data_IF_097631727223
#
_entry.id   IF_097631727223
#
_cell.length_a   1.000
_cell.length_b   1.000
_cell.length_c   1.000
_cell.angle_alpha   90.00
_cell.angle_beta   90.00
_cell.angle_gamma   90.00
#
_symmetry.space_group_name_H-M   'P 1'
#
loop_
_entity.id
_entity.type
_entity.pdbx_description
1 polymer ?
2 branched ?
3 non-polymer ?
4 non-polymer ?
5 non-polymer ?
6 water ?
#
# COMPACT_ATOMS: atom_id res chain seq x y z
N UNK A 1 -0.74 -5.30 -20.21
CA UNK A 1 -1.31 -4.31 -19.23
C UNK A 1 -0.33 -3.78 -18.20
N UNK A 2 0.74 -4.53 -17.95
CA UNK A 2 1.73 -4.14 -16.95
C UNK A 2 1.21 -4.24 -15.54
N UNK A 3 1.85 -3.51 -14.62
CA UNK A 3 1.49 -3.56 -13.21
C UNK A 3 0.69 -2.35 -12.79
N UNK A 4 -0.58 -2.57 -12.47
CA UNK A 4 -1.44 -1.53 -11.93
C UNK A 4 -2.03 -2.02 -10.61
N UNK A 5 -1.72 -1.30 -9.54
CA UNK A 5 -2.20 -1.62 -8.21
C UNK A 5 -3.24 -0.57 -7.82
N UNK A 6 -3.99 -0.83 -6.75
CA UNK A 6 -4.99 0.13 -6.28
C UNK A 6 -5.15 0.03 -4.78
N UNK A 7 -5.51 1.14 -4.15
CA UNK A 7 -5.93 1.18 -2.74
C UNK A 7 -7.44 0.97 -2.66
N UNK A 8 -7.88 0.14 -1.72
CA UNK A 8 -9.30 -0.09 -1.47
C UNK A 8 -9.53 -0.16 0.02
N UNK A 9 -10.71 0.25 0.48
CA UNK A 9 -11.11 0.05 1.87
C UNK A 9 -11.57 1.30 2.57
N UNK A 10 -11.10 2.47 2.11
CA UNK A 10 -11.48 3.75 2.71
C UNK A 10 -12.40 4.58 1.83
N UNK A 11 -12.96 3.96 0.80
CA UNK A 11 -13.84 4.65 -0.14
C UNK A 11 -15.31 4.58 0.24
N UNK A 12 -15.59 4.13 1.47
CA UNK A 12 -16.93 4.19 2.03
C UNK A 12 -17.50 2.83 2.32
N UNK A 13 -18.57 2.48 1.61
CA UNK A 13 -19.24 1.18 1.77
C UNK A 13 -19.11 0.38 0.48
N UNK A 14 -19.64 -0.85 0.46
CA UNK A 14 -19.69 -1.58 -0.81
C UNK A 14 -20.50 -0.80 -1.87
N UNK A 15 -21.53 -0.08 -1.43
CA UNK A 15 -22.34 0.73 -2.35
C UNK A 15 -21.51 1.79 -3.05
N UNK A 16 -20.66 2.47 -2.28
CA UNK A 16 -19.94 3.64 -2.77
C UNK A 16 -18.70 3.27 -3.57
N UNK A 17 -17.89 2.33 -3.06
CA UNK A 17 -16.67 1.98 -3.79
C UNK A 17 -16.61 0.56 -4.32
N UNK A 18 -17.68 -0.21 -4.15
CA UNK A 18 -17.71 -1.61 -4.57
C UNK A 18 -17.08 -2.51 -3.55
N UNK A 19 -17.43 -3.79 -3.61
CA UNK A 19 -16.80 -4.81 -2.78
C UNK A 19 -15.34 -5.02 -3.22
N UNK A 20 -14.55 -5.66 -2.35
CA UNK A 20 -13.21 -6.08 -2.74
C UNK A 20 -13.28 -7.03 -3.95
N UNK A 21 -14.23 -7.97 -3.92
CA UNK A 21 -14.39 -8.89 -5.04
C UNK A 21 -14.65 -8.15 -6.36
N UNK A 22 -15.48 -7.12 -6.32
CA UNK A 22 -15.75 -6.33 -7.52
C UNK A 22 -14.45 -5.74 -8.10
N UNK A 23 -13.61 -5.18 -7.22
CA UNK A 23 -12.35 -4.63 -7.66
C UNK A 23 -11.51 -5.70 -8.36
N UNK A 24 -11.42 -6.87 -7.74
CA UNK A 24 -10.64 -7.96 -8.35
C UNK A 24 -11.22 -8.45 -9.68
N UNK A 25 -12.54 -8.61 -9.71
CA UNK A 25 -13.26 -9.10 -10.88
C UNK A 25 -13.13 -8.13 -12.05
N UNK A 26 -12.93 -6.84 -11.77
CA UNK A 26 -12.82 -5.82 -12.82
C UNK A 26 -11.69 -6.12 -13.81
N UNK A 27 -10.66 -6.81 -13.33
CA UNK A 27 -9.49 -7.12 -14.16
C UNK A 27 -8.51 -5.98 -14.36
N UNK A 28 -8.74 -4.85 -13.70
CA UNK A 28 -7.86 -3.67 -13.87
C UNK A 28 -6.57 -3.74 -13.05
N UNK A 29 -6.52 -4.62 -12.05
CA UNK A 29 -5.47 -4.56 -11.02
C UNK A 29 -4.77 -5.89 -10.83
N UNK A 30 -3.47 -5.86 -10.59
CA UNK A 30 -2.84 -7.09 -10.14
C UNK A 30 -2.39 -7.09 -8.68
N UNK A 31 -2.69 -5.99 -7.97
CA UNK A 31 -2.42 -5.92 -6.55
C UNK A 31 -3.36 -4.91 -5.91
N UNK A 32 -3.88 -5.24 -4.73
CA UNK A 32 -4.75 -4.33 -3.97
C UNK A 32 -4.18 -4.16 -2.59
N UNK A 33 -4.08 -2.90 -2.15
CA UNK A 33 -3.67 -2.56 -0.79
C UNK A 33 -4.92 -2.18 0.00
N UNK A 34 -5.22 -2.96 1.04
CA UNK A 34 -6.41 -2.73 1.88
C UNK A 34 -6.09 -1.66 2.92
N UNK A 35 -6.95 -0.64 2.99
CA UNK A 35 -6.77 0.47 3.93
C UNK A 35 -7.92 0.43 4.94
N UNK A 36 -7.65 0.24 6.25
CA UNK A 36 -6.31 0.21 6.85
C UNK A 36 -6.40 -0.38 8.25
N UNK A 37 -5.28 -0.92 8.74
CA UNK A 37 -5.18 -1.46 10.09
C UNK A 37 -4.67 -0.36 11.03
N UNK A 38 -5.36 -0.20 12.16
CA UNK A 38 -4.95 0.69 13.24
C UNK A 38 -4.15 -0.15 14.24
N UNK A 39 -2.95 0.31 14.57
CA UNK A 39 -2.11 -0.39 15.54
C UNK A 39 -1.83 0.48 16.75
N UNK A 40 -1.47 -0.16 17.86
CA UNK A 40 -1.36 0.53 19.15
C UNK A 40 0.05 0.50 19.71
N UNK A 41 0.58 1.69 19.97
CA UNK A 41 1.90 1.86 20.57
C UNK A 41 2.03 1.21 21.95
N UNK A 42 0.90 1.01 22.64
CA UNK A 42 0.94 0.36 23.95
C UNK A 42 0.75 -1.16 23.92
N UNK A 43 0.65 -1.72 22.71
CA UNK A 43 0.52 -3.17 22.54
C UNK A 43 -0.87 -3.78 22.54
N UNK A 44 -1.90 -2.94 22.65
CA UNK A 44 -3.29 -3.38 22.48
C UNK A 44 -3.43 -4.02 21.09
N UNK A 45 -4.27 -5.05 20.98
CA UNK A 45 -4.52 -5.67 19.66
C UNK A 45 -4.93 -4.62 18.64
N UNK A 46 -4.43 -4.74 17.39
CA UNK A 46 -4.87 -3.85 16.34
C UNK A 46 -6.38 -3.85 16.11
N UNK A 47 -6.87 -2.75 15.54
CA UNK A 47 -8.27 -2.66 15.08
C UNK A 47 -8.29 -2.50 13.56
N UNK A 48 -9.00 -3.39 12.87
CA UNK A 48 -9.21 -3.24 11.43
C UNK A 48 -10.21 -2.11 11.17
N UNK A 49 -9.89 -1.24 10.20
CA UNK A 49 -10.81 -0.16 9.82
C UNK A 49 -11.02 -0.16 8.33
N UNK A 50 -12.07 -0.83 7.87
CA UNK A 50 -12.48 -0.78 6.46
C UNK A 50 -13.70 0.12 6.29
N UNK A 51 -13.76 1.18 7.09
CA UNK A 51 -14.87 2.15 7.02
C UNK A 51 -16.21 1.47 7.09
N UNK A 52 -17.09 1.84 6.16
CA UNK A 52 -18.47 1.33 6.17
C UNK A 52 -18.62 0.05 5.37
N UNK A 53 -17.51 -0.60 4.98
CA UNK A 53 -17.61 -1.90 4.32
C UNK A 53 -18.12 -2.98 5.26
N UNK A 54 -17.62 -2.98 6.49
CA UNK A 54 -17.91 -4.04 7.46
C UNK A 54 -17.32 -3.68 8.79
N UNK A 55 -17.94 -4.20 9.85
CA UNK A 55 -17.35 -4.19 11.20
C UNK A 55 -16.83 -5.59 11.50
N UNK A 56 -17.68 -6.60 11.31
CA UNK A 56 -17.21 -7.99 11.26
C UNK A 56 -16.81 -8.22 9.81
N UNK A 57 -15.50 -8.25 9.57
CA UNK A 57 -14.97 -8.31 8.21
C UNK A 57 -14.46 -9.70 7.87
N UNK A 58 -14.82 -10.68 8.70
CA UNK A 58 -14.34 -12.05 8.48
C UNK A 58 -14.86 -12.65 7.17
N UNK A 59 -16.02 -12.19 6.71
CA UNK A 59 -16.57 -12.68 5.46
C UNK A 59 -15.83 -12.17 4.22
N UNK A 60 -14.85 -11.27 4.42
CA UNK A 60 -13.97 -10.90 3.30
C UNK A 60 -13.06 -12.04 2.88
N UNK A 61 -12.90 -13.05 3.73
CA UNK A 61 -12.06 -14.20 3.42
C UNK A 61 -12.31 -14.72 2.00
N UNK A 62 -13.57 -14.99 1.66
CA UNK A 62 -13.84 -15.60 0.34
C UNK A 62 -13.47 -14.64 -0.79
N UNK A 63 -13.60 -13.33 -0.55
CA UNK A 63 -13.26 -12.35 -1.57
C UNK A 63 -11.74 -12.24 -1.75
N UNK A 64 -11.01 -12.25 -0.64
CA UNK A 64 -9.53 -12.27 -0.68
C UNK A 64 -9.05 -13.52 -1.45
N UNK A 65 -9.63 -14.68 -1.14
CA UNK A 65 -9.20 -15.91 -1.80
C UNK A 65 -9.55 -15.89 -3.29
N UNK A 66 -10.74 -15.35 -3.63
CA UNK A 66 -11.12 -15.18 -5.03
C UNK A 66 -10.07 -14.33 -5.76
N UNK A 67 -9.70 -13.20 -5.14
CA UNK A 67 -8.68 -12.32 -5.71
C UNK A 67 -7.35 -13.07 -5.94
N UNK A 68 -6.91 -13.81 -4.92
CA UNK A 68 -5.62 -14.49 -5.00
C UNK A 68 -5.62 -15.60 -6.05
N UNK A 69 -6.76 -16.26 -6.21
CA UNK A 69 -6.96 -17.24 -7.27
C UNK A 69 -6.84 -16.66 -8.69
N UNK A 70 -7.06 -15.34 -8.80
CA UNK A 70 -6.88 -14.64 -10.07
C UNK A 70 -5.49 -13.99 -10.17
N UNK A 71 -4.58 -14.44 -9.29
CA UNK A 71 -3.17 -13.97 -9.23
C UNK A 71 -3.05 -12.49 -8.86
N UNK A 72 -4.00 -12.01 -8.06
CA UNK A 72 -3.96 -10.65 -7.53
C UNK A 72 -3.43 -10.71 -6.11
N UNK A 73 -2.38 -9.95 -5.83
CA UNK A 73 -1.81 -9.90 -4.47
C UNK A 73 -2.63 -8.97 -3.59
N UNK A 74 -2.83 -9.37 -2.33
CA UNK A 74 -3.61 -8.58 -1.38
C UNK A 74 -2.68 -8.23 -0.20
N UNK A 75 -2.43 -6.93 -0.02
CA UNK A 75 -1.60 -6.43 1.08
C UNK A 75 -2.48 -5.64 2.02
N UNK A 76 -2.16 -5.67 3.31
CA UNK A 76 -2.88 -4.87 4.31
C UNK A 76 -2.03 -3.68 4.73
N UNK A 77 -2.59 -2.48 4.69
CA UNK A 77 -1.84 -1.29 5.08
C UNK A 77 -2.05 -0.94 6.55
N UNK A 78 -0.94 -0.75 7.27
CA UNK A 78 -0.96 -0.11 8.58
C UNK A 78 -1.06 1.38 8.35
N UNK A 79 -2.19 1.97 8.76
CA UNK A 79 -2.47 3.37 8.43
C UNK A 79 -2.45 4.33 9.59
N UNK A 80 -2.26 3.83 10.82
CA UNK A 80 -2.43 4.65 12.02
C UNK A 80 -1.76 3.94 13.18
N UNK A 81 -0.87 4.67 13.86
CA UNK A 81 -0.22 4.17 15.07
C UNK A 81 -0.67 5.07 16.22
N UNK A 82 -1.47 4.50 17.12
CA UNK A 82 -2.04 5.26 18.22
C UNK A 82 -0.95 5.35 19.30
N UNK A 83 -0.44 6.57 19.58
CA UNK A 83 0.77 6.68 20.41
C UNK A 83 0.49 6.52 21.90
N UNK A 84 1.52 6.16 22.65
CA UNK A 84 1.47 6.18 24.10
C UNK A 84 2.74 6.85 24.64
N UNK A 85 2.64 7.45 25.83
CA UNK A 85 3.82 7.98 26.49
C UNK A 85 4.48 6.91 27.36
N UNK A 86 3.76 5.81 27.58
CA UNK A 86 4.23 4.68 28.40
C UNK A 86 5.35 3.91 27.69
N UNK A 87 6.35 3.49 28.47
CA UNK A 87 7.42 2.68 27.96
C UNK A 87 6.95 1.23 28.12
N UNK A 88 6.70 0.57 26.99
CA UNK A 88 6.14 -0.78 26.99
C UNK A 88 7.09 -1.71 26.26
N UNK A 89 7.42 -2.84 26.88
CA UNK A 89 8.38 -3.78 26.31
C UNK A 89 7.78 -4.63 25.19
N UNK A 90 8.60 -4.89 24.16
CA UNK A 90 8.30 -5.87 23.12
C UNK A 90 7.14 -5.50 22.20
N UNK A 91 6.80 -4.22 22.10
CA UNK A 91 5.64 -3.83 21.30
C UNK A 91 5.81 -4.24 19.82
N UNK A 92 6.99 -3.97 19.26
CA UNK A 92 7.20 -4.25 17.84
C UNK A 92 7.22 -5.77 17.59
N UNK A 93 7.99 -6.48 18.39
CA UNK A 93 8.03 -7.95 18.33
C UNK A 93 6.63 -8.53 18.41
N UNK A 94 5.86 -8.04 19.39
CA UNK A 94 4.51 -8.58 19.61
C UNK A 94 3.56 -8.24 18.46
N UNK A 95 3.72 -7.08 17.84
CA UNK A 95 2.89 -6.76 16.67
C UNK A 95 3.21 -7.69 15.49
N UNK A 96 4.51 -7.93 15.25
CA UNK A 96 4.89 -8.85 14.20
C UNK A 96 4.25 -10.22 14.43
N UNK A 97 4.31 -10.70 15.67
CA UNK A 97 3.71 -11.99 16.01
C UNK A 97 2.19 -11.97 15.83
N UNK A 98 1.55 -10.87 16.24
CA UNK A 98 0.10 -10.73 16.03
C UNK A 98 -0.23 -10.82 14.54
N UNK A 99 0.52 -10.09 13.72
CA UNK A 99 0.24 -10.07 12.27
C UNK A 99 0.45 -11.44 11.66
N UNK A 100 1.54 -12.09 12.01
CA UNK A 100 1.85 -13.44 11.52
C UNK A 100 0.67 -14.38 11.83
N UNK A 101 0.23 -14.38 13.10
CA UNK A 101 -0.83 -15.29 13.55
C UNK A 101 -2.20 -14.97 12.95
N UNK A 102 -2.48 -13.68 12.79
CA UNK A 102 -3.82 -13.25 12.41
C UNK A 102 -4.06 -13.01 10.94
N UNK A 103 -2.99 -12.88 10.16
CA UNK A 103 -3.13 -12.62 8.72
C UNK A 103 -2.26 -13.49 7.80
N UNK A 104 -1.28 -14.20 8.37
CA UNK A 104 -0.28 -14.91 7.56
C UNK A 104 -0.12 -16.38 7.92
N UNK A 105 -1.12 -16.93 8.60
CA UNK A 105 -1.08 -18.32 9.03
C UNK A 105 -2.30 -19.16 8.62
N UNK A 106 -3.23 -18.57 7.87
CA UNK A 106 -4.44 -19.29 7.47
C UNK A 106 -5.41 -19.54 8.61
N UNK A 107 -5.23 -18.80 9.70
CA UNK A 107 -6.05 -18.94 10.88
C UNK A 107 -7.16 -17.90 10.99
N UNK A 108 -8.06 -18.07 11.96
CA UNK A 108 -9.26 -17.24 12.04
C UNK A 108 -9.02 -15.84 12.64
N UNK A 109 -8.56 -14.91 11.79
CA UNK A 109 -8.29 -13.53 12.22
C UNK A 109 -9.35 -12.55 11.71
N UNK A 110 -9.07 -11.25 11.77
CA UNK A 110 -10.06 -10.23 11.41
C UNK A 110 -10.59 -10.29 9.99
N UNK A 111 -9.81 -10.87 9.08
CA UNK A 111 -10.22 -11.03 7.68
C UNK A 111 -10.55 -12.49 7.35
N UNK A 112 -10.83 -13.27 8.40
CA UNK A 112 -11.10 -14.70 8.22
C UNK A 112 -9.84 -15.52 8.02
N UNK A 113 -10.02 -16.74 7.50
CA UNK A 113 -8.93 -17.71 7.42
C UNK A 113 -8.13 -17.52 6.14
N UNK A 114 -7.27 -16.50 6.17
CA UNK A 114 -6.49 -16.11 4.99
C UNK A 114 -4.98 -16.22 5.20
N UNK A 115 -4.26 -16.26 4.08
CA UNK A 115 -2.86 -15.91 4.05
C UNK A 115 -2.78 -14.66 3.18
N UNK A 116 -2.68 -13.48 3.79
CA UNK A 116 -2.47 -12.28 2.97
C UNK A 116 -1.12 -12.36 2.26
N UNK A 117 -0.93 -11.54 1.24
CA UNK A 117 0.36 -11.49 0.56
C UNK A 117 1.38 -10.54 1.16
N UNK A 118 0.96 -9.60 2.02
CA UNK A 118 1.94 -8.71 2.64
C UNK A 118 1.35 -7.57 3.42
N UNK A 119 2.25 -6.68 3.85
CA UNK A 119 1.94 -5.52 4.68
C UNK A 119 2.53 -4.28 4.02
N UNK A 120 1.72 -3.23 3.89
CA UNK A 120 2.17 -1.90 3.50
C UNK A 120 2.15 -0.99 4.72
N UNK A 121 3.06 -0.03 4.77
CA UNK A 121 3.05 0.97 5.84
C UNK A 121 2.83 2.36 5.25
N UNK A 122 1.79 3.05 5.74
CA UNK A 122 1.50 4.43 5.32
C UNK A 122 2.54 5.42 5.86
N UNK A 123 2.58 6.60 5.23
CA UNK A 123 3.47 7.67 5.66
C UNK A 123 2.85 8.40 6.85
N UNK A 124 3.01 7.79 8.02
CA UNK A 124 2.43 8.28 9.27
C UNK A 124 3.45 8.10 10.39
N UNK A 125 3.30 8.85 11.49
CA UNK A 125 4.28 8.70 12.58
C UNK A 125 4.25 7.31 13.22
N UNK A 126 5.43 6.78 13.52
CA UNK A 126 5.53 5.56 14.30
C UNK A 126 5.32 5.90 15.80
N UNK A 127 5.54 4.94 16.68
CA UNK A 127 5.28 5.15 18.09
C UNK A 127 6.55 5.40 18.90
N UNK A 128 6.37 5.58 20.20
CA UNK A 128 7.47 5.60 21.14
C UNK A 128 8.01 4.17 21.33
N UNK A 129 7.14 3.17 21.14
CA UNK A 129 7.53 1.76 21.25
C UNK A 129 7.53 1.04 19.92
N UNK A 130 6.47 1.21 19.12
CA UNK A 130 6.39 0.55 17.82
C UNK A 130 7.25 1.27 16.80
N UNK A 131 8.21 0.55 16.20
CA UNK A 131 9.12 1.15 15.22
C UNK A 131 9.01 0.43 13.88
N UNK A 132 8.82 1.20 12.81
CA UNK A 132 8.57 0.61 11.49
C UNK A 132 9.73 -0.20 10.93
N UNK A 133 10.97 0.31 11.03
CA UNK A 133 12.08 -0.46 10.47
C UNK A 133 12.25 -1.78 11.20
N UNK A 134 12.10 -1.74 12.52
CA UNK A 134 12.15 -2.95 13.34
C UNK A 134 11.02 -3.92 12.97
N UNK A 135 9.83 -3.38 12.69
CA UNK A 135 8.69 -4.21 12.29
C UNK A 135 8.97 -4.92 10.97
N UNK A 136 9.53 -4.18 10.02
CA UNK A 136 9.88 -4.74 8.71
C UNK A 136 10.89 -5.89 8.87
N UNK A 137 11.92 -5.66 9.68
CA UNK A 137 12.90 -6.70 9.95
C UNK A 137 12.24 -7.93 10.58
N UNK A 138 11.36 -7.71 11.55
CA UNK A 138 10.70 -8.82 12.25
C UNK A 138 9.83 -9.62 11.29
N UNK A 139 9.06 -8.91 10.47
CA UNK A 139 8.18 -9.59 9.52
C UNK A 139 8.98 -10.40 8.50
N UNK A 140 10.05 -9.81 7.99
CA UNK A 140 10.86 -10.56 7.04
C UNK A 140 11.53 -11.81 7.66
N UNK A 141 11.81 -11.74 8.96
CA UNK A 141 12.40 -12.85 9.71
C UNK A 141 11.32 -13.72 10.40
N UNK A 142 10.12 -13.71 9.84
CA UNK A 142 8.99 -14.53 10.34
C UNK A 142 9.20 -16.02 10.18
N UNK A 143 8.76 -16.79 11.17
CA UNK A 143 8.82 -18.25 11.12
C UNK A 143 7.71 -18.78 10.22
N UNK A 144 7.97 -18.72 8.91
CA UNK A 144 7.04 -19.14 7.86
C UNK A 144 7.79 -19.40 6.57
N UNK A 145 7.25 -20.28 5.73
CA UNK A 145 7.82 -20.53 4.40
C UNK A 145 7.08 -19.69 3.36
N UNK A 146 6.03 -19.01 3.82
CA UNK A 146 5.22 -18.17 2.97
C UNK A 146 5.99 -16.88 2.65
N UNK A 147 5.77 -16.34 1.46
CA UNK A 147 6.34 -15.05 1.11
C UNK A 147 5.44 -13.93 1.63
N UNK A 148 6.01 -13.09 2.47
CA UNK A 148 5.34 -11.89 2.96
C UNK A 148 5.99 -10.70 2.25
N UNK A 149 5.26 -10.12 1.30
CA UNK A 149 5.74 -8.90 0.65
C UNK A 149 5.64 -7.74 1.60
N UNK A 150 6.67 -6.88 1.59
CA UNK A 150 6.65 -5.71 2.44
C UNK A 150 6.77 -4.47 1.59
N UNK A 151 6.00 -3.45 1.91
CA UNK A 151 5.98 -2.23 1.11
C UNK A 151 5.76 -1.03 2.01
N UNK A 152 5.99 0.15 1.44
CA UNK A 152 5.56 1.39 2.11
C UNK A 152 4.98 2.34 1.07
N UNK A 153 4.22 3.30 1.57
CA UNK A 153 3.58 4.32 0.75
C UNK A 153 4.10 5.72 1.11
N UNK A 154 5.40 5.98 0.87
CA UNK A 154 5.94 7.31 1.17
C UNK A 154 5.33 8.39 0.26
N UNK A 155 5.32 9.64 0.73
CA UNK A 155 5.03 10.75 -0.16
C UNK A 155 6.21 10.93 -1.11
N UNK A 156 6.03 11.73 -2.15
CA UNK A 156 7.07 11.85 -3.17
C UNK A 156 8.33 12.61 -2.71
N UNK A 157 8.23 13.32 -1.58
CA UNK A 157 9.41 14.00 -1.01
C UNK A 157 10.40 12.95 -0.51
N UNK A 158 11.64 13.01 -1.01
CA UNK A 158 12.70 12.11 -0.57
C UNK A 158 13.74 12.90 0.23
N UNK A 159 14.15 12.41 1.41
CA UNK A 159 13.66 11.21 2.08
C UNK A 159 12.29 11.43 2.70
N UNK A 160 11.52 10.36 2.86
CA UNK A 160 10.24 10.45 3.54
C UNK A 160 10.49 10.47 5.04
N UNK A 161 10.00 11.51 5.71
CA UNK A 161 10.25 11.70 7.13
C UNK A 161 9.85 10.49 7.98
N UNK A 162 8.71 9.89 7.67
CA UNK A 162 8.17 8.83 8.51
C UNK A 162 8.69 7.45 8.16
N UNK A 163 9.03 7.24 6.90
CA UNK A 163 9.31 5.91 6.37
C UNK A 163 10.75 5.66 5.95
N UNK A 164 11.60 6.69 5.99
CA UNK A 164 12.96 6.52 5.48
C UNK A 164 13.70 5.37 6.18
N UNK A 165 13.57 5.26 7.50
CA UNK A 165 14.26 4.16 8.19
C UNK A 165 13.79 2.79 7.68
N UNK A 166 12.47 2.64 7.51
CA UNK A 166 11.93 1.37 7.00
C UNK A 166 12.46 1.10 5.58
N UNK A 167 12.55 2.15 4.77
CA UNK A 167 13.05 2.03 3.40
C UNK A 167 14.52 1.59 3.40
N UNK A 168 15.31 2.18 4.30
CA UNK A 168 16.74 1.90 4.35
C UNK A 168 17.09 0.53 4.94
N UNK A 169 16.11 -0.21 5.45
CA UNK A 169 16.35 -1.63 5.77
C UNK A 169 16.74 -2.42 4.52
N UNK A 170 16.40 -1.88 3.35
CA UNK A 170 16.57 -2.56 2.04
C UNK A 170 15.66 -3.79 1.89
N UNK A 171 14.67 -3.91 2.77
CA UNK A 171 13.79 -5.09 2.78
C UNK A 171 12.37 -4.82 2.27
N UNK A 172 12.15 -3.66 1.68
CA UNK A 172 10.85 -3.40 1.08
C UNK A 172 10.85 -3.86 -0.37
N UNK A 173 9.88 -4.69 -0.70
CA UNK A 173 9.71 -5.17 -2.06
C UNK A 173 9.18 -4.09 -2.99
N UNK A 174 8.24 -3.29 -2.49
CA UNK A 174 7.57 -2.27 -3.32
C UNK A 174 7.55 -0.96 -2.56
N UNK A 175 7.65 0.15 -3.29
CA UNK A 175 7.31 1.46 -2.75
C UNK A 175 6.21 2.06 -3.61
N UNK A 176 5.14 2.51 -2.96
CA UNK A 176 4.05 3.20 -3.64
C UNK A 176 4.24 4.68 -3.36
N UNK A 177 4.97 5.35 -4.26
CA UNK A 177 5.42 6.72 -3.98
C UNK A 177 4.28 7.67 -4.37
N UNK A 178 3.80 8.43 -3.41
CA UNK A 178 2.58 9.20 -3.62
C UNK A 178 2.82 10.58 -4.22
N UNK A 179 2.31 10.73 -5.44
CA UNK A 179 2.41 11.99 -6.18
C UNK A 179 1.05 12.70 -6.19
N UNK A 180 0.42 12.81 -5.02
CA UNK A 180 -0.85 13.53 -4.94
C UNK A 180 -0.94 14.31 -3.65
N UNK A 181 -2.01 15.10 -3.52
CA UNK A 181 -2.11 16.19 -2.55
C UNK A 181 -1.01 17.24 -2.81
N UNK A 182 -0.97 18.30 -2.02
CA UNK A 182 -0.01 19.38 -2.28
C UNK A 182 1.39 19.06 -1.75
N UNK A 183 2.31 18.82 -2.68
CA UNK A 183 3.73 18.57 -2.42
C UNK A 183 4.52 19.13 -3.60
N UNK A 184 5.77 19.60 -3.36
CA UNK A 184 6.59 20.17 -4.45
C UNK A 184 6.87 19.21 -5.60
N UNK A 185 6.70 17.91 -5.38
CA UNK A 185 7.07 16.91 -6.36
C UNK A 185 5.93 16.37 -7.22
N UNK A 186 4.71 16.86 -7.01
CA UNK A 186 3.58 16.43 -7.84
C UNK A 186 3.64 16.98 -9.27
N UNK A 187 2.97 16.30 -10.19
CA UNK A 187 2.71 16.84 -11.51
C UNK A 187 1.78 18.05 -11.37
N UNK A 188 2.08 19.13 -12.08
CA UNK A 188 1.14 20.21 -12.30
C UNK A 188 1.01 20.43 -13.81
N UNK A 189 -0.04 21.12 -14.23
CA UNK A 189 -0.36 21.23 -15.66
C UNK A 189 0.84 21.73 -16.49
N UNK A 190 1.25 20.92 -17.47
CA UNK A 190 2.38 21.26 -18.34
C UNK A 190 3.72 21.28 -17.64
N UNK A 191 3.80 20.63 -16.48
CA UNK A 191 5.00 20.71 -15.70
C UNK A 191 5.30 19.42 -14.92
N UNK A 192 5.93 18.44 -15.59
CA UNK A 192 6.33 17.20 -14.94
C UNK A 192 7.75 17.25 -14.36
N UNK A 193 8.39 18.42 -14.39
CA UNK A 193 9.82 18.49 -14.03
C UNK A 193 10.10 17.97 -12.63
N UNK A 194 9.32 18.42 -11.65
CA UNK A 194 9.55 18.02 -10.27
C UNK A 194 9.23 16.53 -10.07
N UNK A 195 8.19 16.04 -10.74
CA UNK A 195 7.85 14.62 -10.69
C UNK A 195 9.00 13.79 -11.26
N UNK A 196 9.52 14.20 -12.42
CA UNK A 196 10.64 13.49 -13.04
C UNK A 196 11.86 13.43 -12.11
N UNK A 197 12.18 14.56 -11.48
CA UNK A 197 13.33 14.61 -10.56
C UNK A 197 13.10 13.72 -9.34
N UNK A 198 11.88 13.73 -8.80
CA UNK A 198 11.55 12.86 -7.67
C UNK A 198 11.65 11.38 -8.05
N UNK A 199 11.11 11.02 -9.22
CA UNK A 199 11.23 9.65 -9.70
C UNK A 199 12.69 9.23 -9.89
N UNK A 200 13.52 10.13 -10.41
CA UNK A 200 14.95 9.86 -10.52
C UNK A 200 15.55 9.59 -9.13
N UNK A 201 15.21 10.43 -8.15
CA UNK A 201 15.75 10.30 -6.80
C UNK A 201 15.31 8.98 -6.15
N UNK A 202 14.02 8.66 -6.25
CA UNK A 202 13.52 7.42 -5.66
C UNK A 202 14.12 6.17 -6.29
N UNK A 203 14.14 6.13 -7.62
CA UNK A 203 14.61 4.94 -8.32
C UNK A 203 16.11 4.74 -8.10
N UNK A 204 16.89 5.83 -8.09
CA UNK A 204 18.34 5.73 -7.91
C UNK A 204 18.75 5.46 -6.46
N UNK A 205 17.98 5.99 -5.51
CA UNK A 205 18.34 5.85 -4.10
C UNK A 205 17.80 4.58 -3.46
N UNK A 206 16.79 3.98 -4.09
CA UNK A 206 16.22 2.72 -3.61
C UNK A 206 16.26 1.67 -4.74
N UNK A 207 17.47 1.35 -5.22
CA UNK A 207 17.55 0.44 -6.37
C UNK A 207 17.07 -0.97 -6.05
N UNK A 208 17.04 -1.31 -4.76
CA UNK A 208 16.63 -2.64 -4.26
C UNK A 208 15.11 -2.88 -4.25
N UNK A 209 14.34 -1.83 -4.49
CA UNK A 209 12.88 -1.91 -4.42
C UNK A 209 12.22 -1.56 -5.76
N UNK A 210 11.07 -2.17 -6.02
CA UNK A 210 10.32 -1.78 -7.20
C UNK A 210 9.48 -0.55 -6.88
N UNK A 211 9.62 0.46 -7.74
CA UNK A 211 9.01 1.77 -7.49
C UNK A 211 7.74 1.95 -8.31
N UNK A 212 6.62 2.13 -7.62
CA UNK A 212 5.35 2.49 -8.25
C UNK A 212 5.14 3.99 -8.12
N UNK A 213 4.60 4.58 -9.17
CA UNK A 213 4.15 5.96 -9.15
C UNK A 213 2.68 5.89 -8.71
N UNK A 214 2.38 6.38 -7.50
CA UNK A 214 1.00 6.40 -7.01
C UNK A 214 0.33 7.72 -7.40
N UNK A 215 -0.74 7.60 -8.19
CA UNK A 215 -1.38 8.75 -8.80
C UNK A 215 -2.87 8.78 -8.52
N UNK A 216 -3.47 9.99 -8.48
CA UNK A 216 -4.91 10.06 -8.22
C UNK A 216 -5.71 9.78 -9.49
N UNK A 217 -6.83 9.08 -9.34
CA UNK A 217 -7.67 8.72 -10.47
C UNK A 217 -8.69 9.82 -10.82
N UNK A 218 -8.71 10.90 -10.04
CA UNK A 218 -9.67 11.98 -10.24
C UNK A 218 -8.97 13.34 -10.44
N UNK A 219 -9.51 14.16 -11.37
CA UNK A 219 -8.99 15.51 -11.57
C UNK A 219 -9.28 16.43 -10.38
N UNK A 220 -10.10 15.96 -9.43
CA UNK A 220 -10.41 16.74 -8.23
C UNK A 220 -9.35 16.62 -7.12
N UNK A 221 -8.26 15.92 -7.41
CA UNK A 221 -7.11 15.88 -6.51
C UNK A 221 -5.88 16.48 -7.17
N UNK A 222 -5.13 17.26 -6.39
CA UNK A 222 -3.85 17.77 -6.85
C UNK A 222 -2.93 16.61 -7.26
N UNK A 223 -2.20 16.79 -8.35
CA UNK A 223 -1.29 15.77 -8.86
C UNK A 223 -1.88 14.93 -9.99
N UNK A 224 -3.16 15.13 -10.30
CA UNK A 224 -3.82 14.40 -11.38
C UNK A 224 -3.10 14.55 -12.72
N UNK A 225 -2.84 13.42 -13.37
CA UNK A 225 -2.19 13.41 -14.68
C UNK A 225 -3.21 12.88 -15.71
N UNK A 226 -3.66 13.74 -16.64
CA UNK A 226 -4.60 13.22 -17.64
C UNK A 226 -4.00 11.99 -18.34
N UNK A 227 -4.84 10.99 -18.70
CA UNK A 227 -4.29 9.74 -19.26
C UNK A 227 -3.37 9.94 -20.47
N UNK A 228 -3.71 10.85 -21.37
CA UNK A 228 -2.84 11.07 -22.53
C UNK A 228 -1.46 11.59 -22.12
N UNK A 229 -1.42 12.47 -21.12
CA UNK A 229 -0.16 12.96 -20.57
C UNK A 229 0.63 11.80 -19.92
N UNK A 230 -0.06 11.00 -19.13
CA UNK A 230 0.57 9.84 -18.51
C UNK A 230 1.19 8.92 -19.58
N UNK A 231 0.40 8.60 -20.60
CA UNK A 231 0.81 7.63 -21.62
C UNK A 231 1.93 8.14 -22.54
N UNK A 232 1.84 9.41 -22.94
CA UNK A 232 2.74 9.93 -23.99
C UNK A 232 3.93 10.73 -23.45
N UNK A 233 3.77 11.24 -22.22
CA UNK A 233 4.66 12.24 -21.61
C UNK A 233 5.42 11.72 -20.37
N UNK A 234 4.74 10.99 -19.49
CA UNK A 234 5.28 10.57 -18.19
C UNK A 234 5.87 9.17 -18.24
N UNK A 235 5.07 8.20 -18.66
CA UNK A 235 5.53 6.81 -18.68
C UNK A 235 6.77 6.59 -19.57
N UNK A 236 6.82 7.23 -20.77
CA UNK A 236 8.04 7.06 -21.57
C UNK A 236 9.34 7.50 -20.85
N UNK A 237 9.25 8.56 -20.05
CA UNK A 237 10.41 9.03 -19.31
C UNK A 237 10.71 8.15 -18.08
N UNK A 238 9.71 7.91 -17.24
CA UNK A 238 9.99 7.22 -15.97
C UNK A 238 10.30 5.74 -16.15
N UNK A 239 9.78 5.14 -17.22
CA UNK A 239 10.00 3.71 -17.47
C UNK A 239 11.44 3.38 -17.84
N UNK A 240 12.28 4.40 -18.05
CA UNK A 240 13.71 4.19 -18.28
C UNK A 240 14.44 3.67 -17.03
N UNK A 241 13.84 3.89 -15.85
CA UNK A 241 14.41 3.34 -14.62
C UNK A 241 14.21 1.82 -14.60
N UNK A 242 15.26 1.05 -14.31
CA UNK A 242 15.14 -0.41 -14.33
C UNK A 242 14.19 -0.93 -13.26
N UNK A 243 14.04 -0.17 -12.18
CA UNK A 243 13.15 -0.55 -11.08
C UNK A 243 11.81 0.19 -11.07
N UNK A 244 11.47 0.85 -12.17
CA UNK A 244 10.10 1.35 -12.33
C UNK A 244 9.15 0.17 -12.52
N UNK A 245 8.14 0.09 -11.64
CA UNK A 245 7.26 -1.07 -11.56
C UNK A 245 5.90 -0.89 -12.21
N UNK A 246 5.40 0.34 -12.21
CA UNK A 246 4.05 0.60 -12.71
C UNK A 246 3.35 1.71 -11.95
N UNK A 247 2.03 1.69 -12.03
CA UNK A 247 1.19 2.75 -11.48
C UNK A 247 0.32 2.23 -10.35
N UNK A 248 0.33 2.93 -9.23
CA UNK A 248 -0.58 2.65 -8.12
C UNK A 248 -1.70 3.66 -8.16
N UNK A 249 -2.94 3.17 -8.16
CA UNK A 249 -4.12 4.05 -8.31
C UNK A 249 -4.70 4.45 -6.96
N UNK A 250 -4.72 5.75 -6.70
CA UNK A 250 -5.45 6.28 -5.55
C UNK A 250 -6.78 6.84 -6.10
N UNK A 251 -7.89 6.14 -5.90
CA UNK A 251 -8.03 4.87 -5.17
C UNK A 251 -9.18 4.13 -5.88
N UNK A 252 -9.64 3.01 -5.33
CA UNK A 252 -10.70 2.25 -6.00
C UNK A 252 -11.99 3.05 -6.15
N UNK A 253 -12.32 3.83 -5.12
CA UNK A 253 -13.51 4.68 -5.21
C UNK A 253 -13.47 5.57 -6.47
N UNK A 254 -12.41 6.35 -6.63
CA UNK A 254 -12.32 7.26 -7.78
C UNK A 254 -12.25 6.48 -9.09
N UNK A 255 -11.49 5.38 -9.10
CA UNK A 255 -11.28 4.60 -10.32
C UNK A 255 -12.55 3.90 -10.80
N UNK A 256 -13.38 3.50 -9.85
CA UNK A 256 -14.63 2.81 -10.15
C UNK A 256 -15.51 3.66 -11.07
N UNK A 257 -15.53 4.97 -10.80
CA UNK A 257 -16.35 5.91 -11.58
C UNK A 257 -15.62 6.55 -12.73
N UNK A 258 -14.32 6.82 -12.57
CA UNK A 258 -13.56 7.55 -13.59
C UNK A 258 -12.96 6.63 -14.65
N UNK A 259 -12.79 5.35 -14.30
CA UNK A 259 -12.16 4.36 -15.19
C UNK A 259 -10.81 4.86 -15.71
N UNK A 260 -10.03 5.44 -14.79
CA UNK A 260 -8.70 5.95 -15.12
C UNK A 260 -7.76 4.83 -15.53
N UNK A 261 -7.76 3.74 -14.75
CA UNK A 261 -6.87 2.62 -15.05
C UNK A 261 -7.13 2.03 -16.45
N UNK A 262 -8.38 2.11 -16.91
CA UNK A 262 -8.76 1.60 -18.23
C UNK A 262 -8.08 2.36 -19.37
N UNK A 263 -7.67 3.59 -19.08
CA UNK A 263 -7.12 4.48 -20.09
C UNK A 263 -5.60 4.49 -20.14
N UNK A 264 -4.96 3.78 -19.22
CA UNK A 264 -3.49 3.62 -19.21
C UNK A 264 -3.05 2.66 -20.32
N UNK A 265 -1.98 3.04 -21.02
CA UNK A 265 -1.45 2.27 -22.15
C UNK A 265 -1.09 0.83 -21.78
N UNK A 266 -1.16 -0.06 -22.78
CA UNK A 266 -0.73 -1.45 -22.62
C UNK A 266 0.80 -1.56 -22.47
X LIG B 1 12.64 -11.99 3.44
X LIG B 1 11.53 -12.96 3.01
X LIG B 1 12.15 -14.12 2.24
X LIG B 1 13.02 -13.59 1.10
X LIG B 1 13.98 -12.49 1.58
X LIG B 1 14.73 -11.82 0.42
X LIG B 1 9.42 -13.51 4.12
X LIG B 1 8.69 -13.98 5.33
X LIG B 1 10.75 -13.43 4.16
X LIG B 1 11.13 -14.97 1.72
X LIG B 1 13.82 -14.66 0.60
X LIG B 1 13.31 -11.48 2.31
X LIG B 1 13.78 -11.21 -0.43
X LIG B 1 8.78 -13.22 3.10
X LIG B 2 13.36 -15.15 -0.67
X LIG B 2 14.56 -15.76 -1.40
X LIG B 2 14.14 -16.49 -2.67
X LIG B 2 12.96 -17.43 -2.42
X LIG B 2 11.85 -16.68 -1.69
X LIG B 2 10.69 -17.61 -1.33
X LIG B 2 16.66 -14.59 -1.01
X LIG B 2 17.59 -13.50 -1.46
X LIG B 2 15.56 -14.74 -1.71
X LIG B 2 15.24 -17.23 -3.17
X LIG B 2 12.50 -17.92 -3.66
X LIG B 2 12.36 -16.13 -0.49
X LIG B 2 10.82 -18.03 0.00
X LIG B 2 16.96 -15.29 -0.03
X LIG C 1 -15.41 10.89 -8.10
X LIG C 1 -14.58 11.09 -9.00
X LIG C 1 -15.77 11.84 -7.35
X LIG C 1 -15.96 9.51 -7.86
X LIG D 1 14.50 7.45 -15.39
X LIG D 1 14.28 8.78 -14.69
X LIG D 1 15.53 9.14 -14.07
X LIG D 1 13.25 8.62 -13.59
X LIG D 1 13.89 9.84 -15.74
X LIG D 1 13.80 11.29 -15.26
X LIG D 1 15.06 11.70 -14.69
X LIG D 1 13.46 12.23 -16.39
X LIG E 1 -13.65 13.47 -7.47
#
# INVERSE_FOLDING_TARGET
GGNIVVYWGQGGSDNSEGSLKEACKSGHYNMIVLEELITYDNGRDPDLNLGAHCVNCTSLQQEIKYCQLKLIKILLQIGQVTPTKEDTKDTTKDLSQYLDSNFFSGKSGPLGEVYLDGIDIASVPEGLNLKFDELVQALNDSATSRRIYLSASPNCVYPDYYLDKAIQTQKLDFLFVQFFYALPCIYTQGLPEDLFQAMKTWTSNVPESKIFMALPATPDLNGYIPPRVLNKEILPAVTQASNFAGVMIFDRYFDRFRKYSSKIKR
NAG C1 C2 C3 C4 C5 C6 C7 C8 N2 O3 O4 O5 O6 O7
NAG C1 C2 C3 C4 C5 C6 C7 C8 N2 O3 O4 O5 O6 O7
ACT C O OXT CH3
MPD C1 C2 O2 CM C3 C4 O4 C5
NA NA
#
